data_IF_668805102731
#
_entry.id   IF_668805102731
#
_cell.length_a   1.000
_cell.length_b   1.000
_cell.length_c   1.000
_cell.angle_alpha   90.00
_cell.angle_beta   90.00
_cell.angle_gamma   90.00
#
_symmetry.space_group_name_H-M   'P 1'
#
loop_
_entity.id
_entity.type
_entity.pdbx_description
1 polymer ?
#
# COMPACT_ATOMS: atom_id res chain seq x y z
N UNK A 1 1.93 -10.56 -7.71
CA UNK A 1 2.62 -8.95 -7.28
C UNK A 1 3.77 -8.65 -8.49
N UNK A 2 3.45 -7.58 -9.27
CA UNK A 2 4.87 -7.10 -10.21
C UNK A 2 5.49 -6.38 -9.91
N UNK A 3 7.21 -6.54 -10.15
CA UNK A 3 8.22 -5.33 -9.65
C UNK A 3 8.69 -4.87 -11.13
N UNK A 4 8.54 -3.69 -10.96
CA UNK A 4 9.44 -3.08 -12.36
C UNK A 4 10.40 -2.17 -11.97
N UNK A 5 11.66 -2.04 -12.20
CA UNK A 5 12.40 -0.94 -12.26
C UNK A 5 12.03 0.30 -13.10
N UNK A 6 12.15 1.66 -12.93
CA UNK A 6 11.55 2.97 -13.71
C UNK A 6 12.85 3.98 -12.86
N UNK A 7 14.17 4.50 -13.88
CA UNK A 7 14.65 5.65 -13.08
C UNK A 7 15.18 5.66 -11.42
N UNK A 8 16.12 4.21 -11.27
CA UNK A 8 16.27 3.78 -10.30
C UNK A 8 15.96 3.70 -9.12
N UNK A 9 14.27 3.62 -9.49
CA UNK A 9 12.97 3.13 -8.14
C UNK A 9 12.42 1.77 -8.86
N UNK A 10 12.13 1.10 -8.07
CA UNK A 10 11.54 -0.41 -7.68
C UNK A 10 9.67 0.32 -7.85
N UNK A 11 9.19 0.35 -8.54
CA UNK A 11 7.64 0.26 -8.97
C UNK A 11 6.68 -1.46 -8.67
N UNK A 12 6.14 -1.24 -7.70
CA UNK A 12 5.63 -2.80 -7.03
C UNK A 12 3.96 -2.28 -7.55
N UNK A 13 3.33 -3.11 -8.51
CA UNK A 13 1.66 -2.80 -8.67
C UNK A 13 1.49 -4.54 -8.39
N UNK A 14 0.40 -4.34 -7.18
CA UNK A 14 -0.16 -5.29 -6.35
C UNK A 14 -1.81 -5.37 -6.67
N UNK A 15 -2.40 -6.50 -7.25
CA UNK A 15 -3.68 -6.64 -6.68
C UNK A 15 -4.49 -6.29 -5.46
N UNK A 16 -5.74 -6.12 -5.26
CA UNK A 16 -6.35 -5.72 -4.34
C UNK A 16 -6.15 -6.94 -3.18
N UNK A 17 -5.93 -8.40 -3.49
CA UNK A 17 -6.14 -9.23 -2.28
C UNK A 17 -4.34 -9.01 -1.66
N UNK A 18 -3.69 -8.89 -2.89
CA UNK A 18 -1.64 -8.77 -2.53
C UNK A 18 -1.31 -7.61 -1.51
N UNK A 19 -2.54 -6.37 -1.43
CA UNK A 19 -2.11 -4.86 -1.22
C UNK A 19 -3.11 -5.55 0.25
N UNK A 20 -4.41 -6.15 0.53
CA UNK A 20 -4.89 -6.72 1.94
C UNK A 20 -3.98 -7.46 2.32
N UNK A 21 -3.25 -8.35 2.01
CA UNK A 21 -2.28 -9.01 2.63
C UNK A 21 -1.00 -8.34 3.22
N UNK A 22 -0.69 -7.42 1.94
CA UNK A 22 0.57 -6.57 2.52
C UNK A 22 0.54 -5.58 3.52
N UNK A 23 -0.94 -5.35 3.36
CA UNK A 23 -1.63 -4.55 4.78
C UNK A 23 -1.35 -5.05 5.90
N UNK A 24 -2.14 -6.34 5.96
CA UNK A 24 -2.07 -7.22 6.80
C UNK A 24 -0.50 -7.62 7.52
N UNK A 25 -0.07 -7.83 6.99
CA UNK A 25 1.17 -8.33 7.24
C UNK A 25 2.13 -7.08 8.39
N UNK A 26 1.93 -6.26 7.47
CA UNK A 26 2.86 -4.62 8.18
C UNK A 26 2.09 -4.58 9.58
N UNK A 27 0.51 -4.68 9.89
CA UNK A 27 -0.05 -4.25 10.87
C UNK A 27 0.60 -5.51 12.18
N UNK A 28 1.14 -6.68 11.63
CA UNK A 28 1.12 -7.68 12.48
C UNK A 28 2.72 -7.03 13.28
N UNK A 29 3.93 -6.71 11.93
CA UNK A 29 5.09 -6.38 12.39
C UNK A 29 4.84 -5.03 13.69
N UNK A 30 3.68 -4.07 13.49
CA UNK A 30 3.63 -2.83 14.41
C UNK A 30 2.97 -3.65 15.86
N UNK A 31 2.21 -4.38 15.72
CA UNK A 31 1.55 -5.06 17.10
C UNK A 31 2.16 -5.90 17.66
N UNK A 32 3.28 -6.88 17.23
CA UNK A 32 4.22 -7.65 17.06
C UNK A 32 5.73 -6.70 18.07
N UNK A 33 6.11 -5.40 17.48
CA UNK A 33 7.22 -4.48 17.96
C UNK A 33 6.33 -3.31 19.22
N UNK A 34 5.15 -3.61 19.38
CA UNK A 34 4.41 -2.96 20.37
C UNK A 34 4.47 -3.91 21.35
N UNK A 35 4.27 -5.76 21.64
CA UNK A 35 4.54 -6.06 22.20
C UNK A 35 5.66 -6.61 23.00
N UNK A 36 6.07 -6.79 22.70
CA UNK A 36 8.00 -7.41 22.60
C UNK A 36 8.85 -5.80 22.48
N UNK A 37 8.89 -4.95 23.38
CA UNK A 37 9.92 -4.21 24.22
C UNK A 37 11.62 -4.71 23.55
N UNK A 38 12.13 -5.29 23.23
CA UNK A 38 13.31 -6.01 22.88
C UNK A 38 12.93 -6.24 21.31
N UNK A 39 11.63 -6.42 20.62
CA UNK A 39 12.04 -6.13 19.25
C UNK A 39 11.49 -4.51 18.59
N UNK A 40 11.53 -3.80 18.87
CA UNK A 40 10.94 -2.33 18.96
C UNK A 40 11.43 -1.89 17.34
N UNK A 41 10.55 -1.77 16.55
CA UNK A 41 10.84 -1.41 15.00
C UNK A 41 12.12 -0.03 15.19
N UNK A 42 13.29 0.09 14.59
CA UNK A 42 13.59 0.80 14.21
C UNK A 42 13.11 1.86 13.34
N UNK A 43 13.21 3.46 13.68
CA UNK A 43 12.51 4.47 13.38
C UNK A 43 12.27 4.35 11.96
N UNK A 44 13.34 4.58 10.84
CA UNK A 44 13.22 4.48 10.02
C UNK A 44 12.22 3.43 9.27
N UNK A 45 12.08 2.17 9.78
CA UNK A 45 10.77 0.99 9.71
C UNK A 45 9.45 1.20 10.04
N UNK A 46 9.70 2.11 11.76
CA UNK A 46 8.11 2.98 11.37
C UNK A 46 7.43 3.44 10.68
N UNK A 47 8.44 4.84 10.46
CA UNK A 47 8.23 5.62 9.15
C UNK A 47 7.37 5.20 8.12
N UNK A 48 7.96 4.12 7.37
CA UNK A 48 8.02 3.25 5.73
C UNK A 48 6.85 2.57 6.05
N UNK A 49 6.16 1.94 7.20
CA UNK A 49 5.59 1.16 7.59
C UNK A 49 4.07 2.18 7.31
N UNK A 50 4.34 3.67 7.95
CA UNK A 50 3.58 4.60 8.22
C UNK A 50 2.86 4.86 6.85
N UNK A 51 4.01 5.50 5.90
CA UNK A 51 4.17 6.02 4.59
C UNK A 51 3.30 4.69 3.49
N UNK A 52 3.43 3.72 4.35
CA UNK A 52 2.96 2.51 3.01
C UNK A 52 1.27 2.36 3.83
N UNK A 53 0.92 2.80 4.44
CA UNK A 53 -1.04 2.26 5.03
C UNK A 53 -1.15 3.70 4.58
N UNK A 54 -0.63 5.21 4.44
CA UNK A 54 -0.79 5.97 4.10
C UNK A 54 -1.11 6.40 2.58
N UNK A 55 -0.12 5.72 1.68
CA UNK A 55 -0.61 5.65 0.35
C UNK A 55 -1.18 4.62 0.18
N UNK A 56 -1.41 3.41 0.45
CA UNK A 56 -2.40 2.27 0.34
C UNK A 56 -4.23 2.87 0.68
N UNK A 57 -3.43 3.47 1.90
CA UNK A 57 -5.58 4.35 2.04
C UNK A 57 -5.75 5.13 1.08
N UNK A 58 -5.03 6.23 0.77
CA UNK A 58 -5.21 7.14 -0.26
C UNK A 58 -5.43 6.69 -2.18
N UNK A 59 -4.84 5.37 -1.80
CA UNK A 59 -5.23 4.79 -3.51
C UNK A 59 -6.71 4.11 -3.44
N UNK A 60 -7.21 3.60 -2.21
CA UNK A 60 -8.59 2.90 -1.82
C UNK A 60 -9.61 4.31 -2.06
N UNK A 61 -9.36 5.44 -1.79
CA UNK A 61 -10.27 6.69 -1.84
C UNK A 61 -10.43 7.13 -2.82
N UNK A 62 -9.38 6.65 -3.77
CA UNK A 62 -9.19 7.57 -5.52
C UNK A 62 -9.58 6.65 -6.39
N UNK A 63 -9.68 5.04 -5.64
CA UNK A 63 -10.28 4.09 -6.72
C UNK A 63 -12.05 3.85 -6.80
N UNK A 64 -12.09 4.65 -5.72
CA UNK A 64 -13.80 4.82 -5.60
C UNK A 64 -14.53 6.19 -6.28
N UNK A 65 -13.35 6.86 -6.62
CA UNK A 65 -13.99 8.16 -7.56
C UNK A 65 -13.53 7.98 -9.11
N UNK A 66 -13.51 6.57 -9.38
CA UNK A 66 -13.52 6.72 -10.89
C UNK A 66 -14.50 7.31 -11.76
N UNK A 67 -14.64 8.53 -12.64
CA UNK A 67 -15.88 9.22 -13.31
C UNK A 67 -16.59 7.96 -13.83
N UNK A 68 -17.97 7.76 -13.96
CA UNK A 68 -18.72 6.76 -15.05
C UNK A 68 -18.46 7.31 -16.32
N UNK A 69 -17.41 6.77 -17.02
CA UNK A 69 -18.07 7.16 -18.26
C UNK A 69 -18.85 7.20 -18.81
N UNK A 70 -19.40 8.24 -19.44
CA UNK A 70 -20.89 8.31 -20.69
C UNK A 70 -20.16 7.89 -21.28
N UNK A 71 -21.14 6.71 -22.01
CA UNK A 71 -20.87 5.89 -23.12
C UNK A 71 -21.87 6.40 -23.81
N UNK A 72 -21.24 7.56 -25.34
CA UNK A 72 -22.42 7.38 -26.00
C UNK A 72 -21.51 7.54 -27.29
N UNK A 73 -21.74 6.32 -28.48
CA UNK A 73 -21.28 6.92 -29.65
C UNK A 73 -22.25 7.72 -30.52
N UNK A 74 -21.51 8.51 -31.46
CA UNK A 74 -21.70 8.95 -32.78
C UNK A 74 -20.81 9.45 -33.63
N UNK A 75 -20.95 8.10 -34.57
CA UNK A 75 -20.96 8.22 -35.98
C UNK A 75 -21.65 7.03 -36.95
#
# INVERSE_FOLDING_TARGET
MRITRCDGEHLIALTASEASRLVDACALLVLASEAAPQAALPPDMATLLGQLFDGLKSATESAKQAPKHPSTPPC
#
